data_IF_588266667121
#
_entry.id   IF_588266667121
#
_cell.length_a   1.000
_cell.length_b   1.000
_cell.length_c   1.000
_cell.angle_alpha   90.00
_cell.angle_beta   90.00
_cell.angle_gamma   90.00
#
_symmetry.space_group_name_H-M   'P 1'
#
loop_
_entity.id
_entity.type
_entity.pdbx_description
1 polymer ?
#
# COMPACT_ATOMS: atom_id res chain seq x y z
N UNK A 1 17.65 61.15 53.23
CA UNK A 1 19.22 61.73 52.86
C UNK A 1 20.31 60.48 52.64
N UNK A 2 20.86 60.15 51.70
CA UNK A 2 21.74 58.91 52.49
C UNK A 2 21.83 57.28 51.85
N UNK A 3 21.80 56.91 50.79
CA UNK A 3 22.40 56.21 49.80
C UNK A 3 23.78 55.15 50.44
N UNK A 4 24.06 54.18 50.48
CA UNK A 4 25.11 53.38 50.01
C UNK A 4 24.63 52.15 49.13
N UNK A 5 24.97 51.81 48.10
CA UNK A 5 25.14 50.56 47.43
C UNK A 5 26.28 49.98 48.14
N UNK A 6 26.68 48.40 48.01
CA UNK A 6 27.78 47.97 47.53
C UNK A 6 26.94 46.35 46.86
N UNK A 7 27.68 45.55 46.50
CA UNK A 7 27.75 44.63 45.79
C UNK A 7 28.97 44.18 45.88
N UNK A 8 28.65 42.72 46.38
CA UNK A 8 29.92 41.47 45.91
C UNK A 8 29.13 40.19 45.77
N UNK A 9 29.82 40.08 44.74
CA UNK A 9 30.11 38.64 43.62
C UNK A 9 30.58 37.69 44.69
N UNK A 10 29.84 36.25 44.29
CA UNK A 10 30.65 34.88 44.11
C UNK A 10 29.96 34.57 42.81
N UNK A 11 31.19 34.01 42.08
CA UNK A 11 30.81 33.41 40.96
C UNK A 11 31.04 31.97 41.20
N UNK A 12 30.70 30.94 40.46
CA UNK A 12 31.06 29.37 40.02
C UNK A 12 30.83 29.61 38.50
N UNK A 13 32.63 29.03 37.90
CA UNK A 13 32.49 28.66 37.05
C UNK A 13 31.95 27.22 36.92
N UNK A 14 31.78 26.60 36.07
CA UNK A 14 31.73 25.44 35.52
C UNK A 14 31.12 25.16 34.06
N UNK A 15 31.79 25.29 32.69
CA UNK A 15 31.08 24.26 31.54
C UNK A 15 30.12 23.76 31.01
N UNK A 16 30.03 24.67 29.79
CA UNK A 16 29.07 24.27 28.71
C UNK A 16 29.48 23.03 28.30
N UNK A 17 28.57 22.29 27.94
CA UNK A 17 28.75 21.28 27.03
C UNK A 17 27.86 21.98 26.31
N UNK A 18 28.69 22.27 24.64
CA UNK A 18 28.23 22.65 23.61
C UNK A 18 27.71 21.29 22.92
N UNK A 19 26.80 21.10 23.03
CA UNK A 19 26.17 20.10 22.18
C UNK A 19 25.91 20.44 21.08
N UNK A 20 26.87 19.98 20.25
CA UNK A 20 27.06 19.38 18.58
C UNK A 20 26.16 18.97 18.09
N UNK A 21 25.25 19.08 17.84
CA UNK A 21 23.97 18.77 16.88
C UNK A 21 24.58 17.70 16.04
N UNK A 22 24.98 16.21 16.47
CA UNK A 22 24.75 15.71 15.41
C UNK A 22 22.98 15.41 15.07
N UNK A 23 23.00 15.39 13.73
CA UNK A 23 21.83 14.94 12.86
C UNK A 23 21.55 13.09 13.52
N UNK A 24 21.39 12.92 14.32
CA UNK A 24 20.48 11.18 14.59
C UNK A 24 18.94 11.93 13.97
N UNK A 25 19.15 11.49 12.70
CA UNK A 25 18.06 11.08 12.39
C UNK A 25 17.41 10.26 13.08
N UNK A 26 16.12 10.39 14.28
CA UNK A 26 15.26 10.08 14.87
C UNK A 26 14.55 9.10 14.30
N UNK A 27 14.73 8.04 14.10
CA UNK A 27 13.82 6.36 13.77
C UNK A 27 12.86 6.96 14.82
N UNK A 28 11.73 7.49 14.58
CA UNK A 28 10.25 7.47 15.26
C UNK A 28 9.71 6.27 15.42
N UNK A 29 10.18 5.61 16.63
CA UNK A 29 9.31 4.32 16.96
C UNK A 29 7.67 4.62 17.16
N UNK A 30 7.25 4.46 16.50
CA UNK A 30 5.61 5.10 16.57
C UNK A 30 4.78 4.49 14.90
N UNK A 31 4.78 4.44 13.92
CA UNK A 31 4.05 3.89 12.68
C UNK A 31 4.21 2.05 13.02
N UNK A 32 3.24 1.88 13.09
CA UNK A 32 2.85 0.15 13.17
C UNK A 32 3.43 -0.53 12.92
N UNK A 33 4.20 -2.06 13.52
CA UNK A 33 4.77 -2.92 13.41
C UNK A 33 4.24 -3.65 12.00
N UNK A 34 3.08 -3.50 11.82
CA UNK A 34 2.31 -4.27 10.38
C UNK A 34 2.90 -3.34 9.08
N UNK A 35 3.11 -4.13 8.13
CA UNK A 35 2.77 -3.59 6.46
C UNK A 35 2.52 -2.30 6.17
N UNK A 36 0.82 -3.13 6.68
CA UNK A 36 0.04 -1.65 6.26
C UNK A 36 -0.27 -0.31 6.80
N UNK A 37 0.31 -0.11 8.01
CA UNK A 37 0.43 0.82 8.34
C UNK A 37 2.09 1.60 8.08
N UNK A 38 2.79 0.72 7.96
CA UNK A 38 4.07 1.56 7.01
C UNK A 38 4.15 2.36 6.08
N UNK A 39 3.08 0.66 4.88
CA UNK A 39 2.62 1.45 4.00
C UNK A 39 2.07 2.91 3.89
N UNK A 40 1.34 3.30 4.75
CA UNK A 40 0.31 4.44 5.04
C UNK A 40 0.52 5.79 5.72
N UNK A 41 2.33 5.14 6.33
CA UNK A 41 2.99 6.23 6.66
C UNK A 41 3.76 6.93 5.74
N UNK A 42 4.21 6.46 4.81
CA UNK A 42 5.32 6.63 3.89
C UNK A 42 4.69 7.02 2.46
N UNK A 43 3.17 6.62 2.52
CA UNK A 43 2.45 6.97 1.26
C UNK A 43 1.79 8.45 1.17
N UNK A 44 2.58 9.37 0.37
CA UNK A 44 2.00 11.06 0.36
C UNK A 44 0.71 11.01 -0.06
N UNK A 45 0.09 11.64 0.46
CA UNK A 45 -1.34 11.95 0.58
C UNK A 45 -1.63 12.85 -0.57
N UNK A 46 -2.81 13.01 -1.33
CA UNK A 46 -3.18 13.49 -2.25
C UNK A 46 -3.90 13.04 -3.18
N UNK A 47 -4.57 13.60 -4.70
CA UNK A 47 -5.32 12.82 -5.54
C UNK A 47 -4.52 11.85 -6.31
N UNK A 48 -5.23 10.74 -6.12
CA UNK A 48 -4.97 9.44 -6.81
C UNK A 48 -4.32 8.55 -5.31
N UNK A 49 -3.58 8.70 -4.24
CA UNK A 49 -3.14 8.13 -3.60
C UNK A 49 -4.95 8.16 -2.08
N UNK A 50 -5.50 9.19 -2.16
CA UNK A 50 -6.76 8.86 -1.70
C UNK A 50 -7.70 7.91 -2.09
N UNK A 51 -7.73 7.37 -2.95
CA UNK A 51 -8.56 7.03 -4.22
C UNK A 51 -8.58 5.58 -4.26
N UNK A 52 -7.24 4.82 -4.10
CA UNK A 52 -6.80 3.22 -4.76
C UNK A 52 -5.60 3.21 -3.83
N UNK A 53 -5.15 2.32 -3.33
CA UNK A 53 -3.90 2.06 -2.66
C UNK A 53 -3.86 0.01 -2.52
N UNK A 54 -2.83 -0.61 -3.30
CA UNK A 54 -2.37 -1.16 -3.00
C UNK A 54 -1.28 -1.57 -2.08
N UNK A 55 -0.91 -2.01 -1.32
CA UNK A 55 0.20 -2.91 -0.05
C UNK A 55 0.50 -3.90 -0.12
N UNK A 56 1.69 -4.89 -0.33
CA UNK A 56 2.34 -6.22 -0.27
C UNK A 56 3.26 -6.10 0.54
N UNK A 57 3.13 -6.99 1.34
CA UNK A 57 4.61 -7.06 2.24
C UNK A 57 5.24 -8.95 1.69
N UNK A 58 6.05 -8.17 0.97
CA UNK A 58 6.85 -9.82 -0.06
C UNK A 58 7.60 -10.70 0.74
N UNK A 59 8.02 -9.86 2.00
CA UNK A 59 9.29 -11.07 2.66
C UNK A 59 7.87 -11.98 3.39
N UNK A 60 6.50 -11.33 3.74
CA UNK A 60 5.72 -11.93 4.94
C UNK A 60 5.23 -13.22 3.83
N UNK A 61 5.02 -12.22 2.75
CA UNK A 61 4.25 -13.19 1.27
C UNK A 61 5.00 -14.44 0.84
N UNK A 62 6.02 -14.75 1.04
CA UNK A 62 7.29 -15.82 1.19
C UNK A 62 6.86 -16.79 2.57
N UNK A 63 6.79 -15.62 3.92
CA UNK A 63 6.77 -16.47 5.22
C UNK A 63 5.26 -17.18 4.68
N UNK A 64 4.15 -16.95 4.12
CA UNK A 64 2.82 -17.73 4.55
C UNK A 64 2.63 -18.75 3.21
N UNK A 65 3.95 -18.70 2.40
CA UNK A 65 4.17 -19.73 1.55
C UNK A 65 2.98 -19.19 0.43
N UNK A 66 2.88 -17.77 -0.17
CA UNK A 66 2.00 -17.35 -1.07
C UNK A 66 2.91 -17.74 -2.51
N UNK A 67 4.24 -18.30 -2.06
CA UNK A 67 5.02 -18.26 -3.52
C UNK A 67 5.45 -19.86 -3.41
N UNK A 68 5.08 -20.46 -3.33
CA UNK A 68 5.79 -22.03 -3.20
C UNK A 68 5.13 -22.99 -4.21
N UNK A 69 3.97 -22.69 -4.97
CA UNK A 69 3.32 -23.22 -6.23
C UNK A 69 3.36 -22.01 -7.45
N UNK A 70 4.10 -21.07 -7.20
CA UNK A 70 4.33 -20.18 -8.59
C UNK A 70 6.14 -20.14 -8.95
N UNK A 71 5.91 -20.22 -9.97
CA UNK A 71 6.70 -20.32 -10.93
C UNK A 71 7.93 -19.01 -10.42
N UNK A 72 7.42 -17.85 -9.51
CA UNK A 72 8.63 -17.31 -8.86
C UNK A 72 7.14 -16.45 -7.93
N UNK A 73 7.97 -15.51 -7.01
CA UNK A 73 7.20 -15.20 -5.63
C UNK A 73 6.47 -14.12 -6.34
N UNK A 74 6.54 -13.50 -7.55
CA UNK A 74 5.63 -12.92 -8.15
C UNK A 74 4.36 -13.47 -8.49
N UNK A 75 4.84 -14.58 -9.98
CA UNK A 75 3.70 -15.32 -10.46
C UNK A 75 2.39 -15.73 -10.02
N UNK A 76 2.45 -15.95 -8.26
CA UNK A 76 1.24 -15.64 -7.31
C UNK A 76 0.30 -14.64 -7.36
N UNK A 77 0.66 -13.25 -7.69
CA UNK A 77 0.50 -11.53 -7.65
C UNK A 77 -0.96 -11.52 -7.09
N UNK A 78 -1.79 -12.56 -7.74
CA UNK A 78 -3.51 -11.99 -7.58
C UNK A 78 -3.51 -12.02 -5.84
N UNK A 79 -2.70 -12.52 -5.10
CA UNK A 79 -2.56 -12.75 -3.56
C UNK A 79 -1.96 -11.46 -2.44
N UNK A 80 -2.33 -10.92 -1.13
CA UNK A 80 -1.81 -9.93 -1.25
C UNK A 80 -1.66 -8.61 -1.45
N UNK A 81 -2.21 -8.37 -2.35
CA UNK A 81 -2.16 -6.86 -3.51
C UNK A 81 -0.98 -6.95 -4.10
N UNK A 82 -0.05 -8.11 -4.36
CA UNK A 82 0.85 -7.99 -5.53
C UNK A 82 0.20 -7.45 -7.04
N UNK A 83 -0.62 -7.87 -7.00
CA UNK A 83 -1.50 -8.22 -8.33
C UNK A 83 -0.77 -6.98 -9.47
N UNK A 84 -0.74 -6.37 -9.11
CA UNK A 84 -0.68 -4.83 -9.84
C UNK A 84 0.92 -4.73 -10.20
N UNK A 85 1.60 -5.37 -9.77
CA UNK A 85 3.11 -6.04 -9.58
C UNK A 85 3.43 -6.79 -10.65
N UNK A 86 2.69 -7.66 -11.35
CA UNK A 86 2.84 -8.94 -11.91
C UNK A 86 4.03 -8.93 -13.06
N UNK A 87 3.39 -7.85 -14.06
CA UNK A 87 4.09 -7.81 -15.26
C UNK A 87 4.91 -7.11 -15.03
N UNK A 88 5.16 -6.20 -14.14
CA UNK A 88 6.74 -5.51 -13.66
C UNK A 88 7.65 -6.30 -13.24
N UNK A 89 7.33 -7.58 -12.01
CA UNK A 89 8.12 -8.46 -11.98
C UNK A 89 8.70 -9.87 -12.74
N UNK A 90 8.34 -9.65 -13.83
CA UNK A 90 8.36 -10.27 -14.67
C UNK A 90 8.81 -10.27 -15.37
N UNK A 91 8.95 -8.94 -16.02
CA UNK A 91 9.46 -8.07 -16.95
C UNK A 91 10.73 -7.50 -16.78
N UNK A 92 11.07 -7.25 -15.33
CA UNK A 92 12.32 -7.14 -14.60
C UNK A 92 12.55 -6.99 -13.37
N UNK A 93 12.89 -8.23 -12.85
CA UNK A 93 13.37 -9.34 -11.18
C UNK A 93 14.19 -8.15 -10.89
N UNK A 94 15.23 -7.58 -10.93
CA UNK A 94 16.06 -6.79 -10.86
C UNK A 94 15.37 -5.43 -10.20
N UNK A 95 14.46 -4.94 -11.10
CA UNK A 95 13.82 -3.63 -10.70
C UNK A 95 12.86 -3.59 -8.93
N UNK A 96 12.27 -5.24 -8.26
CA UNK A 96 11.81 -5.29 -7.69
C UNK A 96 12.95 -5.65 -6.29
N UNK A 97 11.82 -5.56 -5.04
CA UNK A 97 12.62 -5.94 -4.10
C UNK A 97 12.96 -7.63 -3.70
N UNK A 98 14.02 -8.12 -3.61
CA UNK A 98 14.26 -9.40 -3.25
C UNK A 98 13.61 -9.84 -2.14
N UNK A 99 12.76 -11.49 -2.09
CA UNK A 99 12.02 -11.90 -1.06
C UNK A 99 12.75 -12.20 0.32
N UNK A 100 14.01 -12.03 0.14
CA UNK A 100 14.70 -12.34 0.87
C UNK A 100 14.91 -11.19 1.92
N UNK A 101 14.62 -10.10 1.34
CA UNK A 101 14.71 -8.57 2.16
C UNK A 101 13.52 -8.39 3.35
N UNK A 102 14.13 -8.05 4.50
CA UNK A 102 13.37 -8.06 5.56
C UNK A 102 12.47 -6.78 5.66
N UNK A 103 12.80 -5.63 4.68
CA UNK A 103 12.10 -4.84 4.52
C UNK A 103 11.71 -4.25 2.94
N UNK A 104 11.14 -5.61 2.48
CA UNK A 104 10.12 -5.81 0.91
C UNK A 104 8.76 -5.25 1.32
N UNK A 105 9.10 -4.39 0.71
CA UNK A 105 7.62 -3.31 0.75
C UNK A 105 6.87 -2.77 -0.33
N UNK A 106 5.96 -3.13 -1.48
CA UNK A 106 5.77 -2.83 -2.28
C UNK A 106 4.12 -2.25 -2.26
N UNK A 107 4.21 -0.76 -2.64
CA UNK A 107 2.90 -0.04 -2.81
C UNK A 107 2.66 0.77 -4.17
N UNK A 108 1.40 0.75 -4.82
CA UNK A 108 0.72 1.33 -5.63
C UNK A 108 -0.07 2.15 -5.07
N UNK A 109 -0.10 3.39 -6.18
CA UNK A 109 -1.47 4.17 -5.77
C UNK A 109 -2.06 4.66 -7.10
N UNK A 110 -3.52 4.99 -7.03
CA UNK A 110 -3.99 5.68 -8.07
C UNK A 110 -4.33 4.65 -8.88
N UNK A 111 -4.51 5.33 -9.93
CA UNK A 111 -5.05 4.23 -11.34
C UNK A 111 -4.72 4.42 -12.79
N UNK A 112 -4.15 3.31 -13.59
CA UNK A 112 -3.75 3.62 -15.41
C UNK A 112 -4.32 4.60 -15.66
N UNK A 113 -3.82 5.45 -16.36
CA UNK A 113 -2.20 5.85 -16.78
C UNK A 113 -1.69 6.30 -15.93
N UNK A 114 -2.18 6.84 -14.43
CA UNK A 114 -1.70 7.66 -13.63
C UNK A 114 -0.91 7.20 -12.54
N UNK A 115 -1.27 6.17 -12.23
CA UNK A 115 -0.65 4.89 -10.99
C UNK A 115 0.86 5.10 -10.88
N UNK A 116 0.98 4.91 -9.82
CA UNK A 116 2.71 5.43 -9.21
C UNK A 116 2.84 4.15 -8.55
N UNK A 117 4.26 3.98 -8.13
CA UNK A 117 4.70 3.32 -7.31
C UNK A 117 5.89 3.29 -6.25
N UNK A 118 6.04 2.55 -5.46
CA UNK A 118 7.02 2.38 -4.51
C UNK A 118 7.85 1.42 -4.29
N UNK A 119 8.69 0.66 -4.14
CA UNK A 119 9.42 -0.28 -3.35
C UNK A 119 10.61 0.08 -2.44
N UNK A 120 10.28 -0.58 -1.39
CA UNK A 120 11.59 -0.60 -0.38
C UNK A 120 12.42 -2.32 -0.12
N UNK A 121 13.14 -2.02 0.04
CA UNK A 121 14.35 -3.46 0.26
C UNK A 121 14.45 -3.42 -0.89
N UNK A 122 15.30 -2.43 -1.63
CA UNK A 122 16.06 -3.21 -2.68
C UNK A 122 17.35 -2.96 -3.08
N UNK A 123 18.17 -4.11 -3.16
CA UNK A 123 19.62 -4.26 -3.25
C UNK A 123 20.08 -2.90 -4.03
N UNK A 124 20.92 -1.92 -3.04
CA UNK A 124 21.33 -0.68 -3.30
C UNK A 124 22.47 -0.62 -4.48
N UNK A 125 23.31 -1.98 -4.85
CA UNK A 125 24.12 -2.40 -5.62
C UNK A 125 23.95 -2.29 -7.23
N UNK A 126 22.28 -2.86 -6.72
CA UNK A 126 21.73 -2.91 -7.99
C UNK A 126 20.85 -1.88 -8.79
N UNK A 127 20.21 -1.07 -8.01
CA UNK A 127 19.62 0.57 -7.96
C UNK A 127 21.22 1.40 -8.78
N UNK A 128 22.61 1.63 -7.99
CA UNK A 128 23.48 2.21 -8.42
C UNK A 128 23.81 1.36 -9.87
N UNK A 129 23.64 0.36 -10.22
CA UNK A 129 23.67 -0.29 -11.81
C UNK A 129 22.92 0.35 -12.97
N UNK A 130 21.82 0.61 -12.24
CA UNK A 130 20.26 0.85 -12.93
C UNK A 130 20.56 2.25 -13.28
N UNK A 131 21.09 2.89 -12.54
CA UNK A 131 21.24 4.56 -12.70
C UNK A 131 22.51 4.99 -13.36
N UNK A 132 23.56 4.13 -13.15
CA UNK A 132 25.10 4.60 -13.18
C UNK A 132 25.15 5.29 -14.92
N UNK A 133 24.22 4.65 -15.63
CA UNK A 133 24.15 4.58 -17.08
C UNK A 133 23.12 5.77 -17.87
N UNK A 134 22.19 6.41 -16.81
CA UNK A 134 21.22 7.15 -17.02
C UNK A 134 21.53 8.67 -17.08
N UNK A 135 21.43 9.29 -18.27
CA UNK A 135 21.93 10.74 -18.65
C UNK A 135 20.11 11.68 -18.38
N UNK A 136 19.80 11.50 -17.33
CA UNK A 136 18.87 12.22 -17.04
C UNK A 136 19.37 13.39 -16.42
N UNK A 137 18.37 14.28 -16.14
CA UNK A 137 18.19 15.39 -15.39
C UNK A 137 17.92 14.97 -14.06
N UNK A 138 19.29 15.14 -12.78
CA UNK A 138 19.09 14.93 -11.46
C UNK A 138 18.57 15.55 -10.43
N UNK A 139 18.27 15.87 -9.19
CA UNK A 139 18.16 16.79 -8.64
C UNK A 139 17.79 16.13 -7.23
N UNK A 140 17.95 16.86 -6.27
CA UNK A 140 18.24 16.20 -5.04
C UNK A 140 17.08 16.83 -4.32
N UNK A 141 15.93 15.41 -3.87
CA UNK A 141 14.75 15.49 -3.01
C UNK A 141 14.78 14.63 -2.48
N UNK A 142 14.61 15.36 -0.75
CA UNK A 142 14.99 14.54 0.26
C UNK A 142 15.64 14.01 0.89
N UNK A 143 15.56 12.84 1.06
CA UNK A 143 16.68 11.83 1.25
C UNK A 143 17.63 11.09 -0.01
N UNK A 144 17.00 11.28 -1.21
CA UNK A 144 16.67 10.67 -2.49
C UNK A 144 17.28 11.37 -3.44
N UNK A 145 17.47 10.86 -4.47
CA UNK A 145 17.50 11.94 -6.04
C UNK A 145 16.42 11.53 -6.81
N UNK A 146 15.89 12.57 -7.58
CA UNK A 146 15.16 12.89 -8.35
C UNK A 146 15.51 12.46 -9.71
N UNK A 147 15.06 11.69 -10.51
CA UNK A 147 15.66 11.10 -11.88
C UNK A 147 14.21 11.60 -12.94
N UNK A 148 13.98 12.67 -13.51
CA UNK A 148 13.47 13.33 -14.64
C UNK A 148 13.81 13.00 -15.54
N UNK A 149 12.93 12.22 -16.66
CA UNK A 149 13.34 11.62 -17.95
C UNK A 149 12.42 11.95 -18.99
N UNK A 150 11.75 12.90 -18.80
CA UNK A 150 10.21 13.51 -19.59
C UNK A 150 9.12 14.29 -18.92
N UNK A 151 8.85 15.23 -19.58
CA UNK A 151 7.71 16.19 -19.33
C UNK A 151 6.63 15.00 -18.41
N UNK A 152 5.43 15.74 -17.88
CA UNK A 152 4.77 15.00 -17.47
C UNK A 152 3.67 14.51 -18.17
N UNK A 153 3.51 13.06 -18.48
CA UNK A 153 2.33 12.32 -18.99
C UNK A 153 2.82 12.02 -20.30
N UNK A 154 3.80 12.29 -20.92
CA UNK A 154 4.47 11.77 -21.83
C UNK A 154 4.96 10.58 -22.06
N UNK A 155 4.90 9.61 -22.79
CA UNK A 155 5.00 8.24 -23.08
C UNK A 155 5.57 7.99 -24.13
N UNK A 156 7.03 7.16 -24.31
CA UNK A 156 8.03 6.79 -25.16
C UNK A 156 7.80 5.27 -25.43
N UNK A 157 6.99 5.16 -26.39
CA UNK A 157 7.34 2.90 -26.31
C UNK A 157 9.09 2.89 -27.16
N UNK A 158 9.49 3.68 -27.74
CA UNK A 158 10.32 3.28 -28.88
C UNK A 158 11.89 3.59 -27.78
N UNK A 159 11.67 4.01 -26.52
CA UNK A 159 13.14 4.46 -25.14
C UNK A 159 13.88 2.72 -25.63
N UNK A 160 15.00 2.34 -25.68
CA UNK A 160 15.32 0.94 -25.20
C UNK A 160 15.38 0.66 -23.59
N UNK A 161 14.67 1.80 -22.94
CA UNK A 161 14.33 1.51 -21.27
C UNK A 161 13.23 1.08 -21.78
N UNK A 162 12.05 1.10 -22.95
CA UNK A 162 10.72 1.04 -23.02
C UNK A 162 10.73 -0.57 -23.54
N UNK A 163 11.68 -1.69 -23.60
CA UNK A 163 11.42 -2.88 -23.70
C UNK A 163 10.33 -2.91 -22.39
N UNK A 164 9.96 -4.07 -21.78
CA UNK A 164 8.89 -4.19 -20.94
C UNK A 164 8.97 -3.94 -19.57
N UNK A 165 10.31 -3.76 -19.27
CA UNK A 165 11.16 -3.14 -17.78
C UNK A 165 10.46 -1.88 -17.47
N UNK A 166 10.44 -1.73 -16.28
CA UNK A 166 9.18 -0.99 -15.65
C UNK A 166 9.57 0.53 -15.84
N UNK A 167 10.56 0.92 -15.52
CA UNK A 167 10.75 1.94 -15.77
C UNK A 167 10.68 3.31 -16.73
N UNK A 168 10.58 2.18 -17.87
CA UNK A 168 10.49 2.93 -19.56
C UNK A 168 8.71 3.64 -19.28
N UNK A 169 8.23 3.49 -18.55
CA UNK A 169 6.75 3.66 -18.30
C UNK A 169 6.31 5.07 -17.74
N UNK A 170 7.92 4.90 -16.96
CA UNK A 170 7.45 6.46 -15.86
C UNK A 170 8.01 8.08 -16.37
N UNK A 171 7.54 9.25 -16.22
CA UNK A 171 8.45 9.65 -16.30
C UNK A 171 9.06 10.70 -15.72
N UNK A 172 8.87 9.97 -14.76
CA UNK A 172 10.28 10.54 -13.00
C UNK A 172 10.41 9.10 -12.13
N UNK A 173 11.34 9.38 -11.49
CA UNK A 173 11.80 8.32 -10.24
C UNK A 173 12.56 8.98 -9.79
N UNK A 174 12.25 8.74 -8.33
CA UNK A 174 13.25 8.54 -6.96
C UNK A 174 13.16 7.43 -6.71
N UNK A 175 15.01 7.61 -6.04
CA UNK A 175 15.47 6.48 -5.86
C UNK A 175 16.27 6.85 -4.55
N UNK A 176 16.77 6.30 -3.58
CA UNK A 176 17.37 5.95 -2.57
C UNK A 176 18.42 4.93 -2.83
N UNK A 177 19.14 4.79 -1.33
CA UNK A 177 20.01 2.88 -1.63
C UNK A 177 19.15 2.40 -1.29
N UNK A 178 17.95 2.19 -0.83
CA UNK A 178 17.38 1.52 -0.95
C UNK A 178 15.73 1.54 -1.25
N UNK A 179 15.30 2.17 -1.88
CA UNK A 179 14.15 2.71 -2.46
C UNK A 179 14.11 3.21 -3.66
N UNK A 180 12.89 2.51 -4.34
CA UNK A 180 12.60 3.38 -5.66
C UNK A 180 10.94 2.92 -6.03
N UNK A 181 10.86 4.71 -6.36
CA UNK A 181 9.77 5.18 -6.89
C UNK A 181 9.89 5.46 -8.07
N UNK A 182 8.01 5.44 -8.68
CA UNK A 182 7.78 6.25 -10.07
C UNK A 182 6.55 6.59 -10.28
N UNK A 183 6.44 7.31 -11.20
CA UNK A 183 5.68 8.28 -11.72
C UNK A 183 5.71 8.53 -13.22
N UNK A 184 4.01 8.78 -13.42
CA UNK A 184 4.22 9.49 -14.82
C UNK A 184 3.86 10.96 -15.00
N UNK A 185 4.03 11.41 -13.60
CA UNK A 185 3.58 12.29 -13.26
C UNK A 185 4.84 12.85 -11.95
N UNK A 186 5.49 13.84 -12.39
CA UNK A 186 6.76 14.17 -11.04
C UNK A 186 6.63 14.87 -10.04
N UNK A 187 5.20 15.51 -10.01
CA UNK A 187 4.98 16.31 -8.41
C UNK A 187 4.32 14.95 -7.66
N UNK A 188 3.80 13.77 -7.99
CA UNK A 188 3.29 12.44 -7.36
C UNK A 188 4.94 12.32 -6.73
N UNK A 189 5.80 11.89 -8.33
CA UNK A 189 7.09 11.27 -7.92
C UNK A 189 8.03 11.84 -6.89
N UNK A 190 8.15 13.38 -6.79
CA UNK A 190 8.75 14.35 -5.66
C UNK A 190 7.97 14.39 -4.49
N UNK A 191 6.80 13.89 -4.14
CA UNK A 191 5.92 14.03 -2.87
C UNK A 191 6.90 12.43 -2.05
N UNK A 192 6.90 11.33 -3.40
CA UNK A 192 7.62 10.44 -2.38
C UNK A 192 8.77 10.50 -1.75
N UNK A 193 9.66 11.73 -1.94
CA UNK A 193 10.82 12.20 -1.40
C UNK A 193 10.41 12.97 -0.02
N UNK A 194 9.72 13.52 -0.40
CA UNK A 194 9.60 15.04 0.57
C UNK A 194 7.95 14.98 0.57
N UNK A 195 7.18 14.40 1.33
CA UNK A 195 5.70 14.33 1.35
C UNK A 195 5.13 15.51 2.33
N UNK A 196 4.29 16.53 1.93
CA UNK A 196 3.82 17.28 2.88
C UNK A 196 3.07 16.83 4.03
N UNK A 197 2.54 15.96 3.60
CA UNK A 197 1.54 15.18 4.77
C UNK A 197 1.56 13.84 3.91
N UNK A 198 1.17 12.25 5.01
CA UNK A 198 0.80 10.77 4.35
C UNK A 198 -0.51 10.26 4.45
N UNK A 199 -0.43 9.32 3.89
CA UNK A 199 -2.18 8.76 4.14
C UNK A 199 -2.00 8.47 5.83
N UNK A 200 -1.69 7.97 6.55
CA UNK A 200 -1.96 8.27 7.75
C UNK A 200 -2.11 9.15 8.57
N UNK A 201 -1.33 10.18 8.32
CA UNK A 201 -1.99 11.78 9.31
C UNK A 201 -3.32 12.33 8.52
N UNK A 202 -3.41 11.84 7.16
CA UNK A 202 -4.70 12.31 6.72
C UNK A 202 -5.72 11.70 7.43
N UNK A 203 -5.42 10.36 7.57
CA UNK A 203 -6.47 9.36 8.39
C UNK A 203 -7.61 8.94 6.84
N UNK A 204 -7.21 8.82 5.89
CA UNK A 204 -7.96 8.45 4.85
C UNK A 204 -8.37 7.31 4.63
N UNK A 205 -7.67 6.09 5.00
CA UNK A 205 -8.06 4.76 5.35
C UNK A 205 -8.19 4.32 6.67
N UNK A 206 -7.83 5.05 7.74
CA UNK A 206 -7.67 4.66 9.12
C UNK A 206 -8.73 3.34 9.87
N UNK A 207 -10.44 3.80 9.34
CA UNK A 207 -11.39 3.18 9.73
C UNK A 207 -11.05 1.55 9.17
N UNK A 208 -11.17 1.89 7.60
CA UNK A 208 -10.89 0.59 6.69
C UNK A 208 -9.50 -0.24 6.86
N UNK A 209 -8.33 0.35 7.57
CA UNK A 209 -7.32 -0.54 8.02
C UNK A 209 -7.67 -1.25 8.84
N UNK A 210 -8.35 -0.39 10.20
CA UNK A 210 -8.92 -0.84 11.56
C UNK A 210 -9.65 -2.13 11.42
N UNK A 211 -10.49 -2.34 10.26
CA UNK A 211 -11.62 -3.69 9.69
C UNK A 211 -10.65 -4.30 9.31
N UNK A 212 -9.60 -4.03 8.49
CA UNK A 212 -9.02 -5.33 8.28
C UNK A 212 -8.34 -5.51 9.35
N UNK A 213 -8.03 -5.46 9.95
CA UNK A 213 -7.14 -5.99 11.82
C UNK A 213 -5.98 -6.13 11.17
N UNK A 214 -5.06 -7.08 12.29
CA UNK A 214 -3.59 -7.03 12.05
C UNK A 214 -3.34 -8.19 11.03
N UNK A 215 -1.71 -8.37 11.10
CA UNK A 215 -0.86 -9.33 10.59
C UNK A 215 -1.55 -9.54 9.13
N UNK A 216 -1.51 -8.01 8.11
CA UNK A 216 -1.86 -7.75 7.09
C UNK A 216 -0.21 -8.08 6.27
N UNK A 217 -0.87 -8.79 5.25
CA UNK A 217 0.58 -9.38 4.47
C UNK A 217 0.48 -8.46 2.99
N UNK A 218 -0.88 -8.27 2.94
CA UNK A 218 -1.05 -6.96 2.06
C UNK A 218 -2.57 -7.22 1.68
N UNK A 219 -2.69 -5.75 1.00
CA UNK A 219 -4.02 -4.89 0.71
C UNK A 219 -3.88 -3.93 -0.10
N UNK A 220 -5.44 -4.25 -0.80
CA UNK A 220 -6.26 -3.19 -1.47
C UNK A 220 -6.99 -2.53 -0.52
N UNK A 221 -7.16 -1.15 -0.92
CA UNK A 221 -8.12 0.21 -0.12
C UNK A 221 -8.23 0.75 -1.24
N UNK A 222 -9.49 1.13 -1.26
CA UNK A 222 -10.40 1.65 -2.40
C UNK A 222 -11.75 2.88 -1.62
N UNK A 223 -11.76 4.15 -1.98
CA UNK A 223 -12.87 5.09 -1.74
C UNK A 223 -13.33 5.47 -3.03
N UNK A 224 -14.89 5.43 -2.67
CA UNK A 224 -15.83 6.62 -3.50
C UNK A 224 -15.01 7.21 -4.98
N UNK A 225 -15.16 6.61 -6.05
CA UNK A 225 -14.59 7.68 -7.72
C UNK A 225 -13.69 7.13 -7.58
N UNK A 226 -12.91 5.43 -7.21
CA UNK A 226 -12.04 4.78 -7.86
C UNK A 226 -12.94 4.11 -9.05
N UNK A 227 -12.18 3.82 -9.44
CA UNK A 227 -13.44 2.83 -10.75
C UNK A 227 -13.88 0.99 -10.74
N UNK A 228 -14.17 1.15 -8.98
CA UNK A 228 -15.23 0.10 -9.32
C UNK A 228 -16.35 1.25 -8.98
N UNK A 229 -17.54 0.69 -10.23
CA UNK A 229 -18.51 1.10 -10.34
C UNK A 229 -18.98 1.42 -9.39
N UNK A 230 -19.98 2.58 -8.92
CA UNK A 230 -21.15 2.43 -7.67
C UNK A 230 -21.03 1.19 -6.93
N UNK A 231 -20.69 1.05 -5.70
CA UNK A 231 -21.08 -0.36 -5.19
C UNK A 231 -22.28 0.01 -4.84
N UNK A 232 -23.36 -1.31 -4.63
CA UNK A 232 -24.57 -1.71 -4.13
C UNK A 232 -24.99 -1.27 -2.81
N UNK A 233 -26.01 -1.03 -2.48
CA UNK A 233 -25.87 -0.19 -0.49
C UNK A 233 -25.31 1.04 -0.23
N UNK A 234 -24.77 1.63 -1.28
CA UNK A 234 -24.22 3.14 -0.61
C UNK A 234 -22.80 2.91 0.16
N UNK A 235 -21.88 1.35 -0.42
CA UNK A 235 -20.65 1.52 0.54
C UNK A 235 -19.60 2.34 -0.17
N UNK A 236 -18.63 3.40 0.88
CA UNK A 236 -18.65 4.72 0.99
C UNK A 236 -16.58 4.33 0.61
N UNK A 237 -16.37 2.86 0.65
CA UNK A 237 -15.04 2.43 0.83
C UNK A 237 -15.05 1.05 0.65
N UNK A 238 -13.92 0.45 0.87
CA UNK A 238 -13.78 -1.03 0.31
C UNK A 238 -12.30 -1.24 1.04
N UNK A 239 -11.86 -2.02 1.59
CA UNK A 239 -10.37 -2.68 1.60
C UNK A 239 -10.76 -4.65 1.59
N UNK A 240 -9.73 -4.81 0.93
CA UNK A 240 -9.59 -6.49 1.03
C UNK A 240 -8.11 -6.45 1.46
N UNK A 241 -7.65 -7.31 2.35
CA UNK A 241 -6.67 -7.83 3.13
C UNK A 241 -6.26 -9.72 2.77
N UNK A 242 -5.32 -10.00 2.60
CA UNK A 242 -4.41 -11.15 2.90
C UNK A 242 -3.57 -11.04 4.38
N UNK A 243 -4.22 -11.62 5.33
CA UNK A 243 -3.92 -12.00 6.92
C UNK A 243 -3.57 -13.07 7.55
N UNK A 244 -2.40 -12.99 8.00
CA UNK A 244 -1.75 -14.54 9.01
C UNK A 244 -0.45 -14.22 9.07
N UNK A 245 0.11 -15.31 9.66
CA UNK A 245 1.78 -15.46 10.21
C UNK A 245 2.53 -16.66 9.49
N UNK A 246 1.40 -17.46 9.14
CA UNK A 246 1.95 -18.92 8.53
C UNK A 246 0.89 -19.68 7.59
N UNK A 247 1.07 -20.27 6.98
CA UNK A 247 -0.25 -20.64 5.89
C UNK A 247 -1.21 -21.46 6.16
N UNK A 248 -1.48 -21.85 7.81
CA UNK A 248 -2.30 -22.62 8.65
C UNK A 248 -2.97 -21.51 9.31
N UNK A 249 -2.96 -20.42 9.27
CA UNK A 249 -3.40 -19.37 10.07
C UNK A 249 -3.87 -18.25 8.73
N UNK A 250 -3.74 -18.69 7.64
CA UNK A 250 -4.36 -17.22 6.53
C UNK A 250 -5.73 -17.51 6.17
N UNK A 251 -5.84 -15.86 6.54
CA UNK A 251 -7.28 -15.23 5.73
C UNK A 251 -7.14 -14.22 4.69
N UNK A 252 -8.39 -14.69 4.18
CA UNK A 252 -8.60 -13.21 3.22
C UNK A 252 -9.96 -12.43 3.91
N UNK A 253 -9.86 -11.29 4.11
CA UNK A 253 -10.78 -10.35 4.66
C UNK A 253 -11.35 -9.36 3.88
N UNK A 254 -12.46 -9.16 3.48
CA UNK A 254 -13.18 -7.90 3.05
C UNK A 254 -13.62 -6.75 3.98
N UNK A 255 -13.26 -5.55 3.86
CA UNK A 255 -14.20 -4.40 4.44
C UNK A 255 -14.59 -3.73 3.66
N UNK A 256 -16.38 -3.31 4.18
CA UNK A 256 -16.84 -2.53 3.42
C UNK A 256 -17.58 -1.15 4.61
N UNK A 257 -17.53 -0.36 4.05
CA UNK A 257 -17.86 1.00 5.01
C UNK A 257 -18.74 1.53 4.85
N UNK A 258 -19.93 1.77 4.99
CA UNK A 258 -21.63 1.88 5.11
C UNK A 258 -21.81 3.63 5.82
N UNK A 259 -22.74 4.10 5.80
CA UNK A 259 -23.13 5.18 6.18
C UNK A 259 -23.37 4.95 7.64
N UNK A 260 -23.86 3.96 8.00
CA UNK A 260 -24.45 3.81 9.89
C UNK A 260 -23.84 2.45 9.56
N UNK A 261 -24.41 2.03 10.74
CA UNK A 261 -24.64 0.38 11.38
C UNK A 261 -25.69 -0.29 10.83
N UNK A 262 -27.25 0.65 10.64
CA UNK A 262 -28.08 0.11 10.67
C UNK A 262 -27.79 -0.66 8.86
N UNK A 263 -27.26 0.38 7.87
CA UNK A 263 -26.63 -0.07 6.58
C UNK A 263 -25.59 -0.96 6.68
N UNK A 264 -24.87 -1.28 7.34
CA UNK A 264 -24.11 -2.24 7.78
C UNK A 264 -24.56 -3.66 7.97
N UNK A 265 -25.76 -3.62 9.37
CA UNK A 265 -26.55 -4.89 9.30
C UNK A 265 -27.35 -5.44 8.45
N UNK A 266 -28.26 -4.46 7.44
CA UNK A 266 -28.61 -4.86 6.17
C UNK A 266 -28.07 -5.40 5.57
N UNK A 267 -26.74 -5.35 4.96
CA UNK A 267 -26.08 -5.21 3.98
C UNK A 267 -25.41 -7.16 4.35
N UNK A 268 -25.07 -6.50 5.87
CA UNK A 268 -24.34 -8.51 6.53
C UNK A 268 -25.74 -8.89 6.39
N UNK A 269 -26.58 -9.01 6.65
CA UNK A 269 -27.61 -10.17 6.29
C UNK A 269 -27.45 -10.49 4.98
N UNK A 270 -27.78 -9.76 3.61
CA UNK A 270 -27.41 -9.67 2.42
C UNK A 270 -26.63 -10.42 1.81
N UNK A 271 -25.13 -10.55 2.37
CA UNK A 271 -23.85 -11.04 1.96
C UNK A 271 -24.65 -12.31 2.63
N UNK A 272 -24.92 -12.71 3.59
CA UNK A 272 -25.34 -14.03 4.44
C UNK A 272 -25.73 -15.08 4.03
N UNK A 273 -26.77 -14.34 3.07
CA UNK A 273 -27.76 -15.32 2.60
C UNK A 273 -27.15 -15.11 0.97
N UNK A 274 -26.44 -14.32 0.43
CA UNK A 274 -25.45 -14.62 -0.51
C UNK A 274 -24.70 -15.98 -0.71
N UNK A 275 -23.61 -15.47 0.66
CA UNK A 275 -22.84 -16.75 1.27
C UNK A 275 -23.97 -18.23 0.79
N UNK A 276 -24.71 -18.11 1.89
CA UNK A 276 -25.36 -19.24 2.31
C UNK A 276 -26.54 -19.77 0.49
N UNK A 277 -27.30 -19.24 0.05
CA UNK A 277 -28.15 -19.74 -1.01
C UNK A 277 -27.76 -18.81 -2.29
N UNK A 278 -26.75 -18.21 -2.46
CA UNK A 278 -26.30 -17.78 -4.03
C UNK A 278 -24.92 -18.14 -4.61
N UNK A 279 -25.01 -17.92 -5.85
CA UNK A 279 -24.07 -17.85 -6.61
C UNK A 279 -23.16 -16.93 -7.32
N UNK A 280 -22.03 -17.17 -7.72
CA UNK A 280 -21.48 -16.10 -8.48
C UNK A 280 -21.85 -15.90 -10.00
N UNK A 281 -22.51 -14.74 -10.40
CA UNK A 281 -22.70 -14.55 -11.51
C UNK A 281 -21.59 -14.91 -12.73
N UNK A 282 -20.19 -14.60 -12.50
CA UNK A 282 -19.69 -15.37 -13.39
C UNK A 282 -19.49 -16.57 -13.72
N UNK A 283 -19.16 -17.30 -13.15
CA UNK A 283 -18.88 -18.64 -13.30
C UNK A 283 -20.24 -19.72 -12.42
N UNK A 284 -21.48 -19.20 -12.12
CA UNK A 284 -22.22 -19.82 -11.40
C UNK A 284 -22.14 -20.68 -9.92
N UNK A 285 -20.73 -21.00 -9.67
CA UNK A 285 -20.75 -21.55 -8.61
C UNK A 285 -21.33 -20.98 -7.31
N UNK A 286 -21.65 -22.29 -6.39
CA UNK A 286 -22.19 -21.17 -4.84
C UNK A 286 -21.47 -20.60 -4.37
N UNK A 287 -21.08 -19.22 -4.17
CA UNK A 287 -20.59 -18.36 -2.94
C UNK A 287 -19.99 -19.16 -1.75
N UNK A 288 -20.18 -20.46 -1.38
CA UNK A 288 -19.99 -21.23 -0.32
C UNK A 288 -18.97 -22.40 -0.84
N UNK A 289 -18.78 -22.50 -2.41
CA UNK A 289 -17.64 -23.17 -2.80
C UNK A 289 -16.70 -22.23 -3.23
N UNK A 290 -16.83 -20.93 -3.09
CA UNK A 290 -16.00 -19.97 -3.40
C UNK A 290 -14.96 -19.59 -1.90
N UNK A 291 -16.07 -19.19 -0.90
CA UNK A 291 -15.35 -18.38 0.19
C UNK A 291 -15.12 -19.68 0.90
N UNK A 292 -15.58 -20.61 0.96
CA UNK A 292 -15.55 -21.48 1.83
C UNK A 292 -16.57 -21.42 3.57
N UNK A 293 -16.09 -21.47 4.51
CA UNK A 293 -15.95 -20.93 5.60
C UNK A 293 -16.07 -19.61 5.88
N UNK A 294 -16.76 -18.66 5.48
CA UNK A 294 -16.70 -17.40 5.10
C UNK A 294 -17.45 -16.58 6.54
N UNK A 295 -16.95 -16.17 7.42
CA UNK A 295 -17.96 -15.31 8.59
C UNK A 295 -18.05 -13.78 8.46
N UNK A 296 -19.06 -13.68 8.54
CA UNK A 296 -19.42 -12.26 8.42
C UNK A 296 -20.11 -11.35 9.48
N UNK A 297 -19.20 -10.33 9.90
CA UNK A 297 -19.33 -9.39 10.92
C UNK A 297 -19.90 -8.25 11.00
N UNK A 298 -20.59 -7.14 11.94
CA UNK A 298 -20.42 -5.99 11.93
C UNK A 298 -19.77 -5.29 12.64
N UNK A 299 -19.17 -4.22 12.03
CA UNK A 299 -17.82 -3.43 13.24
C UNK A 299 -18.78 -2.02 13.43
N UNK A 300 -19.20 -1.64 14.08
CA UNK A 300 -19.80 -0.19 13.66
C UNK A 300 -20.62 -0.32 12.50
N UNK A 301 -20.08 1.09 11.53
CA UNK A 301 -20.35 1.06 10.44
C UNK A 301 -19.82 0.13 9.29
N UNK A 302 -19.52 -0.60 9.47
CA UNK A 302 -18.45 -1.23 8.49
C UNK A 302 -19.06 -2.96 8.87
N UNK A 303 -18.96 -3.60 7.62
CA UNK A 303 -19.77 -5.04 7.52
C UNK A 303 -17.60 -5.81 7.33
N UNK A 304 -17.30 -6.73 7.74
CA UNK A 304 -16.12 -7.66 7.57
C UNK A 304 -16.92 -9.01 7.27
N UNK A 305 -16.11 -9.29 6.23
CA UNK A 305 -15.98 -10.57 5.91
C UNK A 305 -14.90 -11.42 5.91
N UNK A 306 -15.04 -12.62 6.57
CA UNK A 306 -13.35 -13.47 6.84
C UNK A 306 -13.56 -14.50 6.11
N UNK A 307 -12.81 -15.04 4.96
CA UNK A 307 -12.67 -16.44 4.42
C UNK A 307 -11.30 -17.02 4.42
N UNK A 308 -11.94 -18.77 4.36
CA UNK A 308 -10.40 -19.50 4.68
C UNK A 308 -10.27 -19.61 3.38
N UNK A 309 -11.01 -19.18 2.27
CA UNK A 309 -10.27 -19.22 0.82
C UNK A 309 -9.07 -18.77 0.99
N UNK A 310 -8.28 -19.61 0.15
CA UNK A 310 -6.70 -19.06 -0.16
C UNK A 310 -6.66 -18.22 -1.69
N UNK A 311 -5.65 -17.19 -1.76
CA UNK A 311 -5.65 -16.86 -3.05
C UNK A 311 -5.72 -15.53 -2.91
N UNK A 312 -6.09 -14.42 -2.20
CA UNK A 312 -6.56 -13.07 -1.91
C UNK A 312 -7.64 -12.48 -3.28
N UNK A 313 -8.78 -14.19 -2.38
CA UNK A 313 -10.35 -14.27 -2.98
C UNK A 313 -11.04 -13.06 -3.35
N UNK A 314 -11.08 -11.85 -2.35
CA UNK A 314 -12.06 -10.76 -2.52
C UNK A 314 -11.72 -9.78 -3.42
N UNK A 315 -10.12 -9.85 -3.77
CA UNK A 315 -9.75 -9.03 -4.67
C UNK A 315 -9.43 -9.85 -6.27
N UNK A 316 -10.10 -10.75 -6.32
CA UNK A 316 -10.22 -11.89 -7.44
C UNK A 316 -11.88 -11.40 -7.37
N UNK A 317 -12.27 -11.44 -6.59
CA UNK A 317 -13.85 -11.53 -6.87
C UNK A 317 -14.32 -9.75 -7.21
N UNK A 318 -13.77 -9.16 -7.13
CA UNK A 318 -13.31 -7.49 -7.29
C UNK A 318 -13.54 -7.53 -8.52
N UNK A 319 -11.72 -7.76 -8.94
CA UNK A 319 -11.04 -7.87 -9.88
C UNK A 319 -11.88 -8.50 -11.22
N UNK A 320 -13.11 -9.62 -10.97
CA UNK A 320 -13.43 -9.99 -11.54
C UNK A 320 -15.26 -9.54 -12.04
N UNK A 321 -15.57 -8.40 -11.67
CA UNK A 321 -16.38 -7.80 -11.43
C UNK A 321 -17.84 -8.30 -10.73
N UNK A 322 -17.33 -9.76 -9.58
CA UNK A 322 -18.03 -10.78 -9.33
C UNK A 322 -19.10 -10.04 -7.94
N UNK A 323 -18.49 -8.88 -7.30
CA UNK A 323 -18.46 -8.48 -6.16
C UNK A 323 -19.92 -8.08 -6.25
N UNK A 324 -20.59 -7.35 -6.90
CA UNK A 324 -22.20 -6.93 -6.39
C UNK A 324 -23.06 -8.07 -6.71
N UNK A 325 -22.69 -8.86 -7.28
CA UNK A 325 -23.47 -9.98 -6.97
C UNK A 325 -23.55 -10.91 -5.79
N UNK A 326 -22.38 -10.59 -4.74
CA UNK A 326 -22.20 -10.92 -3.40
C UNK A 326 -23.11 -9.99 -2.73
N UNK A 327 -22.98 -8.71 -3.05
CA UNK A 327 -23.42 -7.64 -2.05
C UNK A 327 -24.89 -7.17 -2.36
N UNK A 328 -25.67 -7.81 -3.37
CA UNK A 328 -27.18 -7.94 -4.25
C UNK A 328 -27.73 -9.43 -3.97
N UNK A 329 -27.50 -9.81 -3.46
CA UNK A 329 -28.35 -11.53 -3.38
C UNK A 329 -29.41 -11.34 -2.40
N UNK A 330 -30.65 -10.89 -3.32
CA UNK A 330 -31.95 -11.16 -2.25
C UNK A 330 -32.53 -12.36 -2.59
N UNK A 331 -32.88 -12.62 -1.65
CA UNK A 331 -33.72 -14.10 -1.68
C UNK A 331 -34.64 -14.70 -2.86
#
# INVERSE_FOLDING_TARGET
MRTLRRIAAAGTLALGLAVTGGACTGLLPGAGDDPLSRALAVTPAGQGAETELYVSDIAAARALGVFEDAESPFAALGTGGLGPFREYALAAPEQVPSPEAEEALAVSIGQPPRASFRFSGMDPEALDHLFAHHDAGREDVGEGELLVRRGPGELDIADPLGTPAALGYYNAVWYTDDVLAGSPDEAITRAWGDPETTLAEAGTYEELAGCLGEDVVGAYLSREGASIDPLPGGVAGLATATTGTSAEDWRDVLCLELPDEASAQDLADAIEAAVSDGADPITARPWSEILGDADVEVIGSQVRVTSQARGGIFLAVITQQALPGLLTAQP
#
